data_IF_077611583429
#
_entry.id   IF_077611583429
#
_cell.length_a   1.000
_cell.length_b   1.000
_cell.length_c   1.000
_cell.angle_alpha   90.00
_cell.angle_beta   90.00
_cell.angle_gamma   90.00
#
_symmetry.space_group_name_H-M   'P 1'
#
loop_
_entity.id
_entity.type
_entity.pdbx_description
1 polymer ?
#
# COMPACT_ATOMS: atom_id res chain seq x y z
N UNK A 1 1.01 9.26 11.20
CA UNK A 1 2.07 7.90 11.20
C UNK A 1 3.06 7.75 9.88
N UNK A 2 4.21 7.28 9.96
CA UNK A 2 4.74 6.77 8.81
C UNK A 2 4.35 5.32 8.28
N UNK A 3 4.16 5.15 7.17
CA UNK A 3 4.09 4.00 6.69
C UNK A 3 4.22 3.95 5.00
N UNK A 4 4.27 2.78 4.95
CA UNK A 4 5.34 1.81 3.81
C UNK A 4 3.45 2.00 2.97
N UNK A 5 3.78 1.89 1.24
CA UNK A 5 2.61 1.66 0.55
C UNK A 5 3.09 0.44 -0.59
N UNK A 6 2.12 0.26 -1.23
CA UNK A 6 2.05 -0.88 -2.19
C UNK A 6 3.23 -1.05 -3.32
N UNK A 7 4.16 0.49 -2.93
CA UNK A 7 4.68 0.59 -3.81
C UNK A 7 6.22 -0.23 -3.18
N UNK A 8 6.32 0.09 -2.31
CA UNK A 8 7.44 -0.46 -1.35
C UNK A 8 7.13 -2.04 -1.23
N UNK A 9 6.33 -2.21 -1.44
CA UNK A 9 5.88 -3.62 -1.18
C UNK A 9 5.80 -4.35 -2.51
N UNK A 10 5.38 -3.83 -3.65
CA UNK A 10 5.89 -4.43 -5.15
C UNK A 10 6.76 -4.53 -5.21
N UNK A 11 7.85 -3.55 -5.08
CA UNK A 11 9.01 -3.46 -4.92
C UNK A 11 10.19 -4.34 -4.75
N UNK A 12 10.02 -4.25 -3.07
CA UNK A 12 10.53 -5.38 -2.90
C UNK A 12 10.33 -7.22 -3.12
N UNK A 13 8.81 -6.91 -2.84
CA UNK A 13 8.46 -8.78 -3.98
C UNK A 13 9.41 -8.80 -5.38
N UNK A 14 9.50 -7.86 -6.51
CA UNK A 14 9.99 -8.02 -7.59
C UNK A 14 11.36 -8.85 -7.78
N UNK A 15 12.00 -7.86 -6.61
CA UNK A 15 13.64 -8.26 -6.41
C UNK A 15 13.51 -9.23 -5.00
N UNK A 16 12.83 -10.19 -4.22
CA UNK A 16 13.20 -11.10 -3.28
C UNK A 16 12.62 -12.49 -3.89
N UNK A 17 11.91 -12.55 -5.05
CA UNK A 17 11.38 -13.76 -4.95
C UNK A 17 10.40 -14.50 -4.07
N UNK A 18 9.76 -15.33 -3.81
CA UNK A 18 8.63 -16.08 -3.23
C UNK A 18 8.86 -17.68 -3.01
N UNK A 19 9.37 -17.85 -1.43
CA UNK A 19 9.78 -19.24 -1.60
C UNK A 19 8.80 -20.08 -0.82
N UNK A 20 7.73 -20.57 -0.82
CA UNK A 20 6.19 -20.81 0.33
C UNK A 20 7.37 -21.94 1.09
N UNK A 21 8.61 -22.63 0.60
CA UNK A 21 8.92 -23.67 1.60
C UNK A 21 10.29 -23.35 2.16
N UNK A 22 10.52 -23.70 3.37
CA UNK A 22 11.85 -22.97 3.90
C UNK A 22 12.76 -24.00 3.13
N UNK A 23 13.60 -23.17 2.87
CA UNK A 23 15.58 -23.39 2.42
C UNK A 23 16.61 -23.13 3.17
N UNK A 24 17.66 -23.24 3.12
CA UNK A 24 18.82 -22.82 3.42
C UNK A 24 19.45 -21.90 2.37
N UNK A 25 19.67 -20.35 2.50
CA UNK A 25 20.81 -19.54 1.67
C UNK A 25 21.83 -20.17 1.79
N UNK A 26 22.52 -19.34 0.39
CA UNK A 26 23.83 -19.65 0.56
C UNK A 26 25.27 -19.24 1.45
N UNK A 27 24.46 -19.21 2.44
CA UNK A 27 25.20 -18.86 3.96
C UNK A 27 24.35 -20.16 4.89
N UNK A 28 23.77 -20.80 4.80
CA UNK A 28 23.59 -22.16 5.55
C UNK A 28 22.19 -21.45 6.29
N UNK A 29 21.70 -20.38 6.27
CA UNK A 29 20.49 -19.73 7.28
C UNK A 29 19.01 -19.97 7.12
N UNK A 30 18.36 -20.59 7.35
CA UNK A 30 17.18 -20.93 7.27
C UNK A 30 16.30 -19.67 6.55
N UNK A 31 15.53 -19.75 5.73
CA UNK A 31 15.04 -18.17 4.66
C UNK A 31 13.93 -18.96 4.44
N UNK A 32 12.50 -17.93 4.46
CA UNK A 32 11.32 -18.39 3.87
C UNK A 32 10.40 -17.31 3.46
N UNK A 33 9.47 -17.60 2.53
CA UNK A 33 8.72 -16.01 1.84
C UNK A 33 9.98 -15.17 0.99
N UNK A 34 10.25 -14.09 1.21
CA UNK A 34 10.38 -12.79 0.41
C UNK A 34 12.08 -12.50 1.39
N UNK A 35 12.48 -13.64 1.67
CA UNK A 35 13.81 -13.98 2.39
C UNK A 35 13.25 -13.06 3.88
N UNK A 36 12.60 -13.88 4.40
CA UNK A 36 12.29 -14.18 6.24
C UNK A 36 13.24 -15.19 7.01
N UNK A 37 13.71 -14.79 7.49
CA UNK A 37 14.47 -15.41 8.55
C UNK A 37 14.42 -15.57 9.89
N UNK A 38 14.66 -16.43 10.71
CA UNK A 38 15.01 -16.49 12.28
C UNK A 38 14.97 -15.09 12.90
N UNK A 39 15.64 -14.11 12.47
CA UNK A 39 15.86 -12.64 13.01
C UNK A 39 14.34 -12.16 13.21
N UNK A 40 13.87 -12.67 12.36
CA UNK A 40 12.17 -11.83 11.98
C UNK A 40 11.18 -12.87 13.24
N UNK A 41 11.63 -13.77 13.93
CA UNK A 41 11.00 -14.55 15.12
C UNK A 41 10.16 -13.89 15.74
N UNK A 42 10.75 -12.47 15.56
CA UNK A 42 9.54 -11.52 16.97
C UNK A 42 8.37 -11.14 16.01
N UNK A 43 8.44 -10.56 14.73
CA UNK A 43 7.17 -10.40 13.70
C UNK A 43 6.26 -11.40 13.68
N UNK A 44 7.29 -12.41 12.80
CA UNK A 44 6.29 -13.80 12.41
C UNK A 44 6.06 -14.96 14.03
N UNK A 45 6.07 -14.96 14.71
CA UNK A 45 5.97 -15.64 15.83
C UNK A 45 6.62 -17.00 15.61
N UNK A 46 7.25 -17.32 14.64
CA UNK A 46 7.49 -18.45 14.20
C UNK A 46 8.70 -19.52 13.97
N UNK A 47 9.79 -19.96 14.42
CA UNK A 47 10.95 -20.86 14.17
C UNK A 47 10.78 -21.25 12.59
N UNK A 48 11.50 -20.23 11.80
CA UNK A 48 12.20 -21.18 10.60
C UNK A 48 12.86 -22.46 9.97
N UNK A 49 12.40 -23.46 9.83
CA UNK A 49 13.33 -24.65 9.83
C UNK A 49 13.11 -25.88 8.76
N UNK A 50 13.37 -26.97 8.73
CA UNK A 50 13.22 -27.54 7.46
C UNK A 50 11.62 -28.29 7.64
N UNK A 51 10.98 -28.38 6.19
CA UNK A 51 10.07 -28.90 6.33
C UNK A 51 8.88 -27.60 6.75
N UNK A 52 9.59 -26.41 6.92
CA UNK A 52 7.83 -25.54 7.05
C UNK A 52 7.73 -24.70 6.05
N UNK A 53 6.42 -24.82 5.75
CA UNK A 53 5.28 -24.11 4.77
C UNK A 53 5.00 -23.55 4.74
N UNK A 54 4.26 -22.20 4.57
CA UNK A 54 3.55 -20.78 4.45
C UNK A 54 2.72 -21.29 3.33
N UNK A 55 1.32 -20.11 3.33
CA UNK A 55 0.79 -19.72 2.58
C UNK A 55 1.50 -18.60 1.90
N UNK A 56 1.14 -18.02 0.60
CA UNK A 56 1.52 -16.57 -0.33
C UNK A 56 1.05 -15.61 0.84
N UNK A 57 -0.26 -15.88 1.21
CA UNK A 57 -0.90 -14.28 2.16
C UNK A 57 -0.19 -14.41 3.40
N UNK A 58 0.77 -15.39 4.02
CA UNK A 58 1.64 -15.31 5.43
C UNK A 58 2.58 -14.61 4.62
N UNK A 59 3.13 -15.04 3.68
CA UNK A 59 4.54 -14.89 3.18
C UNK A 59 4.61 -13.33 2.84
N UNK A 60 3.45 -12.88 2.20
CA UNK A 60 3.21 -11.20 2.09
C UNK A 60 3.14 -10.52 3.42
N UNK A 61 1.94 -10.92 4.36
CA UNK A 61 1.70 -10.41 5.87
C UNK A 61 3.25 -10.47 6.38
N UNK A 62 3.94 -11.09 6.47
CA UNK A 62 5.39 -11.16 7.20
C UNK A 62 6.13 -10.34 6.68
N UNK A 63 6.23 -10.05 5.32
CA UNK A 63 7.41 -9.29 4.69
C UNK A 63 6.95 -7.38 4.88
N UNK A 64 5.39 -7.41 5.06
CA UNK A 64 4.80 -5.66 5.41
C UNK A 64 4.77 -5.90 6.65
N UNK A 65 5.01 -6.83 7.91
CA UNK A 65 5.12 -6.51 9.23
C UNK A 65 6.61 -6.55 9.27
N UNK A 66 7.64 -7.00 8.48
CA UNK A 66 9.56 -7.23 8.80
C UNK A 66 9.71 -5.58 8.05
N UNK A 67 9.08 -4.76 6.88
CA UNK A 67 9.36 -3.84 6.34
C UNK A 67 8.83 -2.34 7.41
N UNK A 68 7.39 -3.11 7.78
CA UNK A 68 6.73 -1.90 8.86
C UNK A 68 7.83 -1.50 10.09
N UNK A 69 8.16 -2.92 10.59
CA UNK A 69 8.38 -3.15 12.20
C UNK A 69 10.46 -3.12 12.24
N UNK A 70 10.80 -2.97 11.22
CA UNK A 70 11.98 -3.23 11.14
C UNK A 70 12.97 -2.66 10.48
N UNK A 71 12.33 -2.50 9.29
CA UNK A 71 13.23 -1.45 8.20
C UNK A 71 12.76 -0.20 7.97
N UNK A 72 11.21 0.63 8.10
CA UNK A 72 10.62 1.34 8.30
C UNK A 72 10.89 2.22 9.48
N UNK A 73 11.49 2.04 10.45
CA UNK A 73 11.93 2.64 11.84
C UNK A 73 13.35 3.63 11.35
N UNK A 74 14.23 2.48 10.57
CA UNK A 74 15.62 2.94 10.47
C UNK A 74 15.70 4.26 9.37
N UNK A 75 14.94 3.78 8.58
CA UNK A 75 14.62 5.20 7.48
C UNK A 75 13.84 6.21 8.18
N UNK A 76 13.30 6.52 9.40
CA UNK A 76 12.36 7.28 9.60
C UNK A 76 13.29 7.93 10.99
N UNK A 77 14.21 7.16 11.37
CA UNK A 77 15.48 8.17 11.91
C UNK A 77 16.34 9.47 11.35
N UNK A 78 15.95 9.31 10.08
CA UNK A 78 16.43 10.83 9.07
C UNK A 78 15.19 11.74 8.75
N UNK A 79 14.12 11.08 9.16
CA UNK A 79 13.21 12.10 8.90
C UNK A 79 13.17 13.30 9.07
N UNK A 80 13.40 13.63 10.33
CA UNK A 80 13.52 15.77 10.65
C UNK A 80 14.25 15.86 10.44
N UNK A 81 15.60 15.41 9.43
CA UNK A 81 16.27 16.15 8.37
C UNK A 81 15.59 16.66 7.29
N UNK A 82 15.19 15.27 6.67
CA UNK A 82 14.74 15.22 5.43
C UNK A 82 13.80 15.65 5.18
N UNK A 83 12.67 15.35 6.19
CA UNK A 83 11.32 15.47 5.67
C UNK A 83 10.32 14.57 4.42
N UNK A 84 11.08 12.88 4.13
CA UNK A 84 11.06 12.14 3.59
C UNK A 84 9.72 12.53 3.05
N UNK A 85 9.23 12.45 1.56
CA UNK A 85 8.06 11.82 1.34
C UNK A 85 7.94 10.70 1.04
N UNK A 86 6.85 10.50 0.62
CA UNK A 86 5.91 8.80 0.44
C UNK A 86 7.04 8.00 -0.60
N UNK A 87 7.03 8.36 -1.88
CA UNK A 87 7.94 7.78 -2.59
C UNK A 87 9.12 7.76 -1.61
N UNK A 88 10.00 8.46 -1.32
CA UNK A 88 11.04 8.37 -1.26
C UNK A 88 11.36 7.43 0.02
N UNK A 89 10.34 7.32 0.81
CA UNK A 89 10.42 6.35 2.41
C UNK A 89 10.13 4.77 1.36
N UNK A 90 9.31 5.18 0.38
CA UNK A 90 8.91 3.18 0.05
C UNK A 90 10.16 2.67 -0.55
N UNK A 91 11.37 4.08 -1.34
CA UNK A 91 12.23 3.12 -1.69
C UNK A 91 13.63 3.26 -1.11
N UNK A 92 13.67 3.96 0.25
CA UNK A 92 14.45 4.00 1.03
C UNK A 92 14.25 2.67 1.63
N UNK A 93 13.14 2.14 2.13
CA UNK A 93 12.65 0.90 3.02
C UNK A 93 13.18 -0.33 1.62
N UNK A 94 12.44 -0.42 0.93
CA UNK A 94 13.07 -1.39 0.04
C UNK A 94 14.59 -1.62 -0.14
N UNK A 95 15.40 -0.27 -0.44
CA UNK A 95 16.80 -0.26 -0.16
C UNK A 95 17.33 -0.60 1.08
N UNK A 96 16.67 -0.59 1.99
CA UNK A 96 17.41 -1.03 3.46
C UNK A 96 17.07 -2.20 4.22
N UNK A 97 16.21 -3.37 3.35
CA UNK A 97 15.74 -4.76 3.26
C UNK A 97 16.75 -4.59 2.88
N UNK A 98 17.59 -4.50 1.70
CA UNK A 98 18.77 -5.45 0.90
C UNK A 98 19.67 -5.28 1.79
N UNK A 99 20.27 -4.36 2.23
CA UNK A 99 21.34 -3.60 2.40
C UNK A 99 21.41 -3.50 3.99
N UNK A 100 20.15 -3.57 4.85
CA UNK A 100 20.23 -3.32 6.24
C UNK A 100 20.25 -1.95 6.97
N UNK A 101 20.97 -0.98 6.06
CA UNK A 101 20.89 0.58 6.68
C UNK A 101 20.54 1.38 5.70
N UNK A 102 20.59 2.83 5.42
CA UNK A 102 20.65 4.05 5.36
C UNK A 102 21.98 4.69 5.48
N UNK A 103 22.40 4.41 6.39
CA UNK A 103 23.38 5.21 7.34
C UNK A 103 24.60 5.55 5.98
N UNK A 104 24.95 4.45 5.65
CA UNK A 104 26.12 4.70 4.47
C UNK A 104 25.48 5.73 3.48
N UNK A 105 24.41 5.39 2.59
CA UNK A 105 23.56 5.67 1.55
C UNK A 105 23.30 7.36 2.01
N UNK A 106 23.07 7.73 3.27
CA UNK A 106 22.92 9.14 3.69
C UNK A 106 23.99 10.12 4.25
N UNK A 107 25.64 9.21 4.32
CA UNK A 107 26.30 9.91 4.99
C UNK A 107 25.75 10.30 6.33
N UNK A 108 25.42 9.69 7.31
CA UNK A 108 24.53 9.79 8.51
C UNK A 108 23.85 11.09 8.65
N UNK A 109 23.08 11.38 7.46
CA UNK A 109 21.98 12.79 7.27
C UNK A 109 22.92 13.61 6.86
N UNK A 110 23.59 13.70 6.28
CA UNK A 110 24.40 15.01 5.38
C UNK A 110 24.44 14.80 4.12
N UNK A 111 24.31 14.03 2.91
CA UNK A 111 23.90 14.69 2.08
C UNK A 111 22.80 14.72 1.22
N UNK A 112 22.59 15.75 -0.02
CA UNK A 112 21.66 16.06 -0.12
C UNK A 112 20.88 14.88 -1.18
N UNK A 113 19.67 14.68 -1.15
CA UNK A 113 18.58 13.66 -1.69
C UNK A 113 19.22 13.85 -3.55
N UNK A 114 19.81 14.28 -4.04
CA UNK A 114 20.50 14.09 -5.34
C UNK A 114 21.39 13.19 -5.36
N UNK A 115 21.97 13.54 -4.50
CA UNK A 115 23.83 12.71 -4.43
C UNK A 115 23.27 11.74 -3.53
N UNK A 116 22.11 11.51 -2.74
CA UNK A 116 21.49 10.20 -2.03
C UNK A 116 21.25 9.35 -3.28
N UNK A 117 20.29 9.81 -4.39
CA UNK A 117 19.96 8.93 -5.56
C UNK A 117 21.08 8.70 -6.47
N UNK A 118 22.30 9.33 -6.56
CA UNK A 118 23.15 9.12 -7.39
C UNK A 118 23.72 8.16 -6.52
N UNK A 119 24.32 8.10 -5.37
CA UNK A 119 24.60 6.82 -4.29
C UNK A 119 23.98 5.67 -4.63
N UNK A 120 22.51 5.92 -4.67
CA UNK A 120 22.25 4.30 -4.32
C UNK A 120 22.73 2.91 -5.41
N UNK A 121 23.04 4.08 -6.84
CA UNK A 121 23.27 3.01 -7.78
C UNK A 121 24.83 2.12 -7.95
N UNK A 122 25.88 2.76 -6.51
CA UNK A 122 26.82 2.57 -6.42
C UNK A 122 26.89 0.81 -5.40
N UNK A 123 25.71 0.33 -4.78
CA UNK A 123 25.54 -0.23 -3.89
C UNK A 123 24.96 -1.87 -4.49
N UNK A 124 25.48 -1.93 -5.95
CA UNK A 124 25.06 -2.79 -6.79
C UNK A 124 26.33 -3.82 -7.19
N UNK A 125 27.06 -4.10 -6.37
CA UNK A 125 28.52 -5.33 -6.32
C UNK A 125 28.11 -5.69 -5.12
N UNK A 126 28.38 -7.34 -5.17
CA UNK A 126 28.72 -8.31 -3.96
C UNK A 126 30.15 -8.75 -3.97
N UNK A 127 30.74 -9.12 -3.56
CA UNK A 127 32.31 -9.77 -3.47
C UNK A 127 33.18 -8.74 -4.50
N UNK A 128 32.73 -7.36 -4.50
CA UNK A 128 33.80 -6.16 -5.51
C UNK A 128 32.98 -6.55 -6.55
N UNK A 129 32.24 -7.63 -7.27
CA UNK A 129 31.96 -7.56 -8.56
C UNK A 129 30.48 -6.83 -8.65
N UNK A 130 29.88 -6.24 -9.62
CA UNK A 130 29.01 -5.51 -10.51
C UNK A 130 27.77 -7.14 -10.33
N UNK A 131 26.85 -7.00 -9.86
CA UNK A 131 25.42 -7.71 -10.22
C UNK A 131 24.57 -7.39 -11.05
N UNK A 132 24.00 -7.59 -12.11
CA UNK A 132 22.86 -6.85 -13.12
C UNK A 132 21.49 -6.97 -12.30
N UNK A 133 21.51 -8.20 -11.40
CA UNK A 133 19.92 -7.81 -10.41
C UNK A 133 19.84 -6.53 -9.29
N UNK A 134 21.57 -6.36 -8.89
CA UNK A 134 21.36 -5.56 -8.37
C UNK A 134 21.56 -4.12 -8.52
N UNK A 135 22.34 -4.42 -10.11
CA UNK A 135 21.50 -2.62 -10.44
C UNK A 135 20.02 -2.39 -11.31
N UNK A 136 19.57 -3.91 -11.41
CA UNK A 136 18.01 -3.37 -11.66
C UNK A 136 17.38 -2.78 -10.75
N UNK A 137 17.72 -3.27 -9.33
CA UNK A 137 17.30 -3.24 -8.26
C UNK A 137 17.48 -1.23 -8.13
N UNK A 138 18.31 -1.09 -7.50
CA UNK A 138 19.31 0.28 -7.58
C UNK A 138 18.54 1.10 -8.33
N UNK A 139 18.19 0.99 -10.10
CA UNK A 139 17.38 1.48 -11.22
C UNK A 139 15.94 1.90 -10.38
N UNK A 140 15.61 1.00 -10.24
CA UNK A 140 13.97 0.91 -9.93
C UNK A 140 14.09 1.61 -8.38
N UNK A 141 14.73 1.35 -7.58
CA UNK A 141 14.62 2.12 -5.97
C UNK A 141 14.67 3.59 -6.72
N UNK A 142 15.93 4.08 -7.24
CA UNK A 142 17.01 5.31 -7.65
C UNK A 142 15.13 6.16 -8.49
N UNK A 143 14.89 5.38 -9.14
CA UNK A 143 13.40 6.01 -10.25
C UNK A 143 12.32 6.03 -8.91
N UNK A 144 11.79 5.67 -8.26
CA UNK A 144 10.85 5.59 -7.15
C UNK A 144 11.34 6.94 -6.22
N UNK A 145 12.53 6.89 -5.82
CA UNK A 145 12.55 7.93 -5.05
C UNK A 145 13.11 9.25 -5.76
N UNK A 146 13.22 9.33 -6.63
CA UNK A 146 13.17 10.71 -7.61
C UNK A 146 11.73 10.91 -8.67
N UNK A 147 10.78 9.97 -7.85
CA UNK A 147 9.72 9.97 -9.12
C UNK A 147 8.91 11.09 -7.62
N UNK A 148 8.46 11.93 -8.05
CA UNK A 148 7.84 13.44 -7.22
C UNK A 148 6.38 12.84 -6.56
N UNK A 149 5.58 12.72 -5.44
CA UNK A 149 4.12 12.64 -5.17
C UNK A 149 3.49 13.40 -5.89
N UNK A 150 2.65 12.90 -6.69
CA UNK A 150 1.65 13.55 -7.12
C UNK A 150 1.17 13.77 -5.81
N UNK A 151 1.36 15.08 -5.46
CA UNK A 151 0.16 15.86 -4.60
C UNK A 151 -0.84 15.99 -5.39
N UNK A 152 -1.98 15.54 -5.11
CA UNK A 152 -3.21 15.33 -5.43
C UNK A 152 -3.64 16.71 -4.24
N UNK A 153 -3.24 17.80 -4.64
CA UNK A 153 -3.44 19.20 -4.32
C UNK A 153 -5.32 18.78 -3.83
N UNK A 154 -5.66 18.40 -2.99
CA UNK A 154 -6.69 18.97 -1.85
C UNK A 154 -6.98 20.04 -2.99
N UNK A 155 -7.24 20.87 -3.67
CA UNK A 155 -7.75 22.15 -4.03
C UNK A 155 -8.79 22.47 -2.71
N UNK A 156 -7.44 23.01 -1.79
CA UNK A 156 -7.87 23.90 -0.88
C UNK A 156 -9.23 24.97 -1.41
N UNK A 157 -10.14 24.48 -1.20
CA UNK A 157 -11.38 25.26 -1.96
C UNK A 157 -11.34 26.18 -0.11
N UNK A 158 -10.77 27.76 -0.42
CA UNK A 158 -10.79 28.29 0.66
C UNK A 158 -12.46 27.70 1.29
N UNK A 159 -12.60 28.32 2.87
CA UNK A 159 -13.61 27.33 3.38
C UNK A 159 -14.27 28.60 3.11
N UNK A 160 -14.94 28.87 2.12
CA UNK A 160 -16.28 29.55 2.15
C UNK A 160 -16.97 28.16 2.96
N UNK A 161 -17.31 28.35 3.95
CA UNK A 161 -18.73 27.99 4.76
C UNK A 161 -19.96 27.25 3.62
N UNK A 162 -19.34 25.93 3.44
CA UNK A 162 -20.25 25.03 2.55
C UNK A 162 -20.80 24.50 3.61
N UNK A 163 -22.10 25.32 3.68
CA UNK A 163 -23.41 24.13 4.37
C UNK A 163 -23.12 22.79 4.37
N UNK A 164 -22.65 22.39 5.07
CA UNK A 164 -22.35 20.15 5.21
C UNK A 164 -23.78 20.46 4.98
N UNK A 165 -23.64 19.76 3.64
CA UNK A 165 -24.98 19.29 2.84
C UNK A 165 -25.59 17.82 3.26
N UNK A 166 -26.62 18.70 4.13
CA UNK A 166 -27.43 16.89 5.07
C UNK A 166 -27.81 16.03 4.04
N UNK A 167 -26.76 14.78 3.68
CA UNK A 167 -26.95 14.00 2.77
C UNK A 167 -28.02 12.80 3.25
N UNK A 168 -28.60 12.71 4.44
CA UNK A 168 -29.43 11.97 5.25
C UNK A 168 -30.88 12.39 4.88
N UNK A 169 -31.32 13.63 4.51
CA UNK A 169 -32.24 13.98 3.96
C UNK A 169 -32.37 14.26 2.51
N UNK A 170 -31.46 13.86 1.45
CA UNK A 170 -31.83 13.90 0.18
C UNK A 170 -31.87 12.28 0.03
N UNK A 171 -33.10 12.24 -0.64
CA UNK A 171 -33.27 11.15 -1.13
C UNK A 171 -32.52 10.79 -2.23
N UNK A 172 -31.35 9.55 -2.50
CA UNK A 172 -30.39 9.22 -3.51
C UNK A 172 -30.97 8.55 -4.00
N UNK A 173 -31.27 9.69 -5.29
CA UNK A 173 -31.64 9.08 -6.18
C UNK A 173 -30.95 7.69 -7.43
N UNK A 174 -29.50 8.13 -6.23
CA UNK A 174 -29.41 6.56 -7.23
C UNK A 174 -29.75 5.20 -7.30
N UNK A 175 -30.34 4.71 -5.45
CA UNK A 175 -30.75 4.21 -5.30
C UNK A 175 -32.13 3.71 -5.86
N UNK A 176 -32.48 4.36 -6.80
CA UNK A 176 -33.71 4.54 -7.65
C UNK A 176 -32.93 3.89 -9.27
N UNK A 177 -32.03 4.35 -9.29
CA UNK A 177 -30.80 3.96 -10.29
C UNK A 177 -30.59 2.65 -10.17
N UNK A 178 -29.94 2.14 -9.25
CA UNK A 178 -29.63 0.71 -8.87
C UNK A 178 -30.63 -0.06 -8.15
N UNK A 179 -32.01 0.29 -8.36
CA UNK A 179 -32.85 -0.50 -7.58
C UNK A 179 -33.56 -1.30 -9.39
N UNK A 180 -33.62 -0.59 -10.53
CA UNK A 180 -34.09 -0.91 -11.94
C UNK A 180 -32.68 -1.85 -12.11
N UNK A 181 -31.22 -2.19 -12.28
CA UNK A 181 -30.34 -2.72 -12.20
C UNK A 181 -30.48 -4.08 -11.61
N UNK A 182 -31.01 -4.61 -12.57
CA UNK A 182 -30.84 -6.43 -11.78
C UNK A 182 -29.83 -7.10 -10.95
N UNK A 183 -29.99 -8.28 -10.06
CA UNK A 183 -29.23 -8.17 -9.00
C UNK A 183 -27.43 -8.21 -9.20
N UNK A 184 -27.28 -8.38 -10.62
CA UNK A 184 -25.96 -8.84 -11.02
C UNK A 184 -25.23 -7.14 -10.84
N UNK A 185 -26.18 -6.25 -11.45
CA UNK A 185 -25.09 -4.61 -10.64
C UNK A 185 -24.97 -4.48 -9.36
N UNK A 186 -26.17 -4.72 -8.55
CA UNK A 186 -25.69 -4.33 -6.94
C UNK A 186 -24.59 -5.77 -6.10
N UNK A 187 -24.56 -7.12 -6.86
CA UNK A 187 -23.56 -7.80 -6.85
C UNK A 187 -21.90 -7.06 -7.27
N UNK A 188 -21.84 -6.67 -8.62
CA UNK A 188 -20.46 -6.01 -8.55
C UNK A 188 -20.19 -4.68 -7.91
N UNK A 189 -21.41 -3.61 -7.48
CA UNK A 189 -21.13 -3.02 -6.52
C UNK A 189 -20.98 -2.99 -5.43
N UNK A 190 -21.37 -4.46 -5.06
CA UNK A 190 -20.57 -5.11 -3.66
C UNK A 190 -19.65 -5.68 -3.73
N UNK A 191 -18.92 -5.88 -5.05
CA UNK A 191 -17.56 -6.45 -5.16
C UNK A 191 -16.47 -4.98 -5.32
N UNK A 192 -17.37 -3.67 -5.85
CA UNK A 192 -16.11 -2.62 -6.06
C UNK A 192 -16.27 -1.88 -4.37
N UNK A 193 -16.98 -2.21 -3.52
CA UNK A 193 -17.18 -1.64 -2.21
C UNK A 193 -16.19 -2.23 -1.62
N UNK A 194 -16.02 -4.24 -1.76
CA UNK A 194 -15.67 -4.60 -0.82
C UNK A 194 -13.78 -4.37 -1.40
N UNK A 195 -13.59 -4.45 -2.55
CA UNK A 195 -12.13 -4.24 -3.32
C UNK A 195 -11.34 -2.95 -3.20
N UNK A 196 -12.06 -1.77 -2.42
CA UNK A 196 -11.65 -0.56 -1.77
C UNK A 196 -11.77 -0.60 -0.16
N UNK A 197 -11.94 -1.67 0.09
CA UNK A 197 -11.52 -1.92 1.92
C UNK A 197 -13.07 -1.04 2.50
N UNK A 198 -13.86 -1.19 2.11
CA UNK A 198 -15.20 -0.45 2.38
C UNK A 198 -15.65 -1.71 3.30
N UNK A 199 -15.59 -3.08 3.35
CA UNK A 199 -16.30 -4.38 4.24
C UNK A 199 -15.55 -4.59 5.07
N UNK A 200 -14.41 -4.29 5.80
CA UNK A 200 -13.79 -4.84 6.70
C UNK A 200 -14.73 -4.22 8.05
N UNK A 201 -15.76 -4.87 8.65
CA UNK A 201 -16.90 -5.21 9.85
C UNK A 201 -18.58 -4.00 9.68
N UNK A 202 -18.56 -3.90 8.15
CA UNK A 202 -20.00 -3.08 8.07
C UNK A 202 -20.18 -2.43 6.60
N UNK A 203 -21.35 -3.11 5.75
CA UNK A 203 -22.10 -3.84 6.05
C UNK A 203 -21.93 -5.39 5.75
N UNK A 204 -23.17 -5.93 6.41
CA UNK A 204 -22.90 -7.37 5.92
C UNK A 204 -22.97 -7.60 4.38
N UNK A 205 -21.93 -7.97 3.56
CA UNK A 205 -22.50 -7.95 2.05
C UNK A 205 -23.20 -9.06 1.01
N UNK A 206 -23.37 -10.08 2.68
CA UNK A 206 -24.47 -10.83 1.86
C UNK A 206 -26.09 -10.52 2.01
N UNK A 207 -26.09 -9.82 2.86
CA UNK A 207 -27.91 -8.84 3.04
C UNK A 207 -27.78 -7.78 1.95
N UNK A 208 -26.24 -6.71 1.28
CA UNK A 208 -26.33 -5.88 0.42
C UNK A 208 -26.52 -6.69 -0.81
N UNK A 209 -25.84 -7.74 -1.28
CA UNK A 209 -26.00 -8.68 -2.70
C UNK A 209 -27.29 -8.77 -2.84
N UNK A 210 -28.33 -9.69 -1.31
CA UNK A 210 -29.55 -9.78 -1.43
C UNK A 210 -30.88 -8.94 -1.65
N UNK A 211 -30.03 -7.80 -1.05
CA UNK A 211 -31.34 -6.58 -0.51
C UNK A 211 -32.07 -5.74 -2.05
N UNK A 212 -32.78 -5.53 -1.65
CA UNK A 212 -33.46 -4.17 -3.18
C UNK A 212 -32.64 -2.91 -2.49
N UNK A 213 -32.26 -2.41 -3.79
CA UNK A 213 -31.43 -0.85 -4.04
C UNK A 213 -32.00 0.18 -3.01
N UNK A 214 -33.11 -0.57 -2.67
CA UNK A 214 -34.01 0.57 -1.40
C UNK A 214 -33.52 0.22 -0.08
N UNK A 215 -33.01 -0.88 0.08
CA UNK A 215 -32.23 -1.19 1.79
C UNK A 215 -31.62 -0.39 2.44
N UNK A 216 -31.57 0.14 3.95
CA UNK A 216 -31.06 0.96 4.10
C UNK A 216 -29.68 0.38 4.43
N UNK A 217 -29.18 -0.65 4.22
CA UNK A 217 -27.68 -1.17 4.13
C UNK A 217 -27.26 -0.10 2.33
N UNK A 218 -27.78 -0.32 1.65
CA UNK A 218 -27.31 0.39 0.16
C UNK A 218 -27.15 1.58 0.11
N UNK A 219 -28.37 2.77 1.29
CA UNK A 219 -28.63 3.92 1.32
C UNK A 219 -27.08 4.62 2.20
N UNK A 220 -26.97 3.64 3.19
CA UNK A 220 -25.50 3.58 4.33
C UNK A 220 -24.26 3.62 3.54
N UNK A 221 -24.23 2.51 2.73
CA UNK A 221 -23.19 2.68 1.43
C UNK A 221 -22.73 3.35 0.57
N UNK A 222 -23.96 4.19 -0.37
CA UNK A 222 -23.83 5.02 -0.97
C UNK A 222 -23.19 6.53 -0.51
N UNK A 223 -24.22 6.69 0.68
CA UNK A 223 -23.57 8.04 1.19
C UNK A 223 -22.27 7.92 1.98
N UNK A 224 -21.92 6.74 2.48
CA UNK A 224 -20.17 6.96 2.58
C UNK A 224 -19.27 7.04 1.61
N UNK A 225 -19.50 6.65 0.72
CA UNK A 225 -18.82 6.42 -0.76
C UNK A 225 -19.10 8.22 -0.97
N UNK A 226 -19.72 8.67 -1.14
CA UNK A 226 -20.17 10.48 -1.33
C UNK A 226 -19.25 11.77 -0.24
N UNK A 227 -19.49 10.73 1.05
CA UNK A 227 -18.87 11.57 2.41
C UNK A 227 -17.61 11.27 2.14
N UNK A 228 -16.67 9.78 0.86
CA UNK A 228 -15.29 10.40 1.17
C UNK A 228 -15.14 10.60 -0.33
N UNK A 229 -15.78 11.15 -1.01
CA UNK A 229 -15.80 11.81 -2.59
C UNK A 229 -15.33 10.72 -3.49
N UNK A 230 -15.72 9.49 -3.20
CA UNK A 230 -15.68 8.23 -4.60
C UNK A 230 -16.79 7.85 -5.60
N UNK A 231 -17.83 8.87 -4.95
CA UNK A 231 -19.22 9.08 -6.01
C UNK A 231 -19.41 10.63 -5.84
N UNK A 232 -19.99 11.06 -6.88
CA UNK A 232 -20.39 12.17 -7.14
C UNK A 232 -21.46 12.56 -7.90
N UNK A 233 -22.60 13.58 -7.76
CA UNK A 233 -23.79 13.19 -8.41
C UNK A 233 -23.83 14.09 -9.21
N UNK A 234 -24.14 14.05 -10.52
CA UNK A 234 -23.34 14.73 -12.00
C UNK A 234 -24.53 15.79 -11.29
N UNK A 235 -24.49 17.05 -11.91
CA UNK A 235 -25.19 18.48 -12.00
C UNK A 235 -26.08 18.00 -13.08
N UNK A 236 -27.62 17.73 -12.72
CA UNK A 236 -28.48 17.75 -13.64
C UNK A 236 -28.89 16.47 -14.11
N UNK A 237 -28.58 15.19 -13.53
CA UNK A 237 -28.74 14.06 -13.45
C UNK A 237 -28.87 13.41 -12.25
N UNK A 238 -30.10 12.13 -12.34
CA UNK A 238 -31.09 11.85 -11.07
C UNK A 238 -29.96 10.63 -10.63
N UNK A 239 -29.28 10.23 -10.83
CA UNK A 239 -28.43 9.13 -10.75
C UNK A 239 -26.73 9.97 -10.11
N UNK A 240 -26.17 8.89 -9.39
CA UNK A 240 -24.62 8.83 -9.04
C UNK A 240 -23.89 8.03 -10.21
N UNK A 241 -22.82 8.54 -10.28
CA UNK A 241 -21.36 8.46 -10.87
C UNK A 241 -20.10 8.10 -10.15
N UNK A 242 -19.29 6.93 -10.59
CA UNK A 242 -18.22 6.54 -9.98
C UNK A 242 -17.30 8.37 -10.21
N UNK A 243 -16.29 8.89 -9.47
CA UNK A 243 -15.91 10.08 -9.81
C UNK A 243 -14.44 9.33 -10.11
N UNK A 244 -14.01 9.45 -11.68
CA UNK A 244 -12.92 8.92 -12.02
C UNK A 244 -11.39 9.28 -11.53
#
# INVERSE_FOLDING_TARGET
MAKITKNCLDLVKEFEGCYLRAYKDEVGVWTIGYGITNSDKSITKTTIKSGLTISKATAESWLEKSLTQKYLPLVMKYNDKYKWNQNEIDALVSFCYNIGSIKGLTANGTRSRSTIASKMMEYNKAGGRVYRGLTRRRTAEKKLFTTPVKVIKKKETKATTAVQKDYTKERVDGVKYFGILKNTAVKSFTEFLHNRGFGAGKPNLSKIASANADSAEVKAALLTLAKNGLLVKPDGLNKWEQKK
#
